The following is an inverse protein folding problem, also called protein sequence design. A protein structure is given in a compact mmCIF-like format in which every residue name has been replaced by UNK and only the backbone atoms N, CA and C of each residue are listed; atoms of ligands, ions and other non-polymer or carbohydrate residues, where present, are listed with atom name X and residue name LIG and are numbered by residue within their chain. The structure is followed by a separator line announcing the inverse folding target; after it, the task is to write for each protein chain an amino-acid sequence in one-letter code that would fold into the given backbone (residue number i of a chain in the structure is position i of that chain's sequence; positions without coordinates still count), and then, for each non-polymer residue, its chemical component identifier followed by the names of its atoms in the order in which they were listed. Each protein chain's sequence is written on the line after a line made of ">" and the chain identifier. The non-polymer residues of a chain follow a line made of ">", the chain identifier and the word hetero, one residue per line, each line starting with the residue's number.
data_IF_878038824981
#
_entry.id   IF_878038824981
#
_cell.length_a   1.000
_cell.length_b   1.000
_cell.length_c   1.000
_cell.angle_alpha   90.00
_cell.angle_beta   90.00
_cell.angle_gamma   90.00
#
_symmetry.space_group_name_H-M   'P 1'
#
loop_
_entity.id
_entity.type
_entity.pdbx_description
1 polymer ?
#
# COMPACT_ATOMS: atom_id res chain seq x y z
N UNK A 1 2.16 6.19 -15.61
CA UNK A 1 3.03 6.25 -15.36
C UNK A 1 3.77 7.80 -16.24
N UNK A 2 4.44 8.62 -15.12
CA UNK A 2 4.82 9.97 -16.04
C UNK A 2 6.32 9.33 -16.83
N UNK A 3 6.32 10.03 -17.75
CA UNK A 3 7.10 10.35 -19.05
C UNK A 3 8.57 10.55 -17.86
N UNK A 4 8.91 10.97 -17.04
CA UNK A 4 10.11 11.40 -16.29
C UNK A 4 10.58 9.94 -15.45
N UNK A 5 11.78 9.94 -16.08
CA UNK A 5 12.44 8.62 -15.68
C UNK A 5 13.74 9.00 -14.30
N UNK A 6 12.70 9.72 -13.25
CA UNK A 6 12.94 10.30 -12.09
C UNK A 6 12.30 9.50 -10.77
N UNK A 7 13.08 9.49 -9.29
CA UNK A 7 12.51 9.05 -8.28
C UNK A 7 12.82 10.14 -7.35
N UNK A 8 11.54 9.64 -6.66
CA UNK A 8 11.60 10.74 -5.14
C UNK A 8 12.08 9.76 -4.58
N UNK A 9 12.75 10.36 -3.47
CA UNK A 9 13.61 10.21 -2.56
C UNK A 9 13.66 10.80 -1.53
N UNK A 10 13.40 9.97 0.04
CA UNK A 10 12.60 10.39 1.32
C UNK A 10 13.48 10.41 2.57
N UNK A 11 14.28 10.82 3.07
CA UNK A 11 14.71 10.85 4.92
C UNK A 11 13.88 11.00 5.48
N UNK A 12 14.21 10.99 6.97
CA UNK A 12 13.54 10.96 8.04
C UNK A 12 13.00 12.58 8.08
N UNK A 13 13.63 13.85 7.18
CA UNK A 13 13.24 14.90 6.85
C UNK A 13 13.45 15.52 6.02
N UNK A 14 13.69 15.01 4.86
CA UNK A 14 13.53 16.06 3.41
C UNK A 14 12.46 15.28 3.03
N UNK A 15 11.97 15.29 1.59
CA UNK A 15 12.16 15.18 0.28
C UNK A 15 12.63 15.58 -0.55
N UNK A 16 13.00 14.53 -1.67
CA UNK A 16 13.77 15.43 -3.03
C UNK A 16 13.80 14.19 -4.23
N UNK A 17 14.35 15.04 -5.13
CA UNK A 17 14.22 14.12 -6.81
C UNK A 17 15.38 13.94 -6.91
N UNK A 18 15.70 12.85 -7.49
CA UNK A 18 16.64 11.71 -7.84
C UNK A 18 16.51 11.79 -9.35
N UNK A 19 17.45 12.46 -9.97
CA UNK A 19 17.49 12.25 -11.82
C UNK A 19 19.08 11.49 -11.97
N UNK A 20 19.04 10.05 -12.47
CA UNK A 20 20.00 9.19 -12.81
C UNK A 20 20.84 9.45 -13.72
N UNK A 21 20.33 10.56 -14.85
CA UNK A 21 20.88 11.39 -16.32
C UNK A 21 21.88 12.14 -15.62
N UNK A 22 21.56 12.98 -14.40
CA UNK A 22 22.41 14.42 -13.73
C UNK A 22 24.01 13.79 -13.77
N UNK A 23 25.03 14.40 -13.57
CA UNK A 23 26.04 14.36 -13.20
C UNK A 23 26.50 14.63 -11.76
N UNK A 24 27.44 13.78 -11.00
CA UNK A 24 27.45 14.04 -9.51
C UNK A 24 26.57 12.97 -8.76
N UNK A 25 25.96 13.50 -7.62
CA UNK A 25 25.11 13.09 -6.82
C UNK A 25 23.50 13.12 -7.18
N UNK A 26 23.27 13.23 -8.53
CA UNK A 26 22.02 13.11 -8.83
C UNK A 26 20.96 13.43 -8.26
N UNK A 27 21.17 14.37 -7.25
CA UNK A 27 19.78 15.42 -6.76
C UNK A 27 19.93 16.46 -7.65
N UNK A 28 18.55 16.74 -7.82
CA UNK A 28 17.75 17.79 -8.22
C UNK A 28 17.21 18.87 -7.18
N UNK A 29 18.17 19.32 -7.11
CA UNK A 29 18.39 20.84 -5.89
C UNK A 29 17.42 21.65 -5.89
N UNK A 30 16.83 22.20 -7.23
CA UNK A 30 15.50 22.52 -6.97
C UNK A 30 14.30 22.30 -6.59
N UNK A 31 14.23 21.05 -6.15
CA UNK A 31 13.13 20.42 -5.83
C UNK A 31 13.34 19.21 -4.50
N UNK A 32 14.61 19.71 -4.15
CA UNK A 32 14.53 19.15 -2.41
C UNK A 32 13.95 20.45 -1.24
N UNK A 33 13.19 19.76 -0.70
CA UNK A 33 12.94 20.23 0.50
C UNK A 33 13.37 19.86 2.00
N UNK A 34 14.03 20.36 2.71
CA UNK A 34 14.50 19.43 3.61
C UNK A 34 13.35 20.95 4.90
N UNK A 35 12.97 20.04 5.80
CA UNK A 35 12.61 20.51 6.89
C UNK A 35 12.93 20.86 8.28
N UNK A 36 12.63 22.04 8.99
CA UNK A 36 13.41 22.53 10.51
C UNK A 36 12.59 21.53 11.56
N UNK A 37 11.73 20.90 11.79
CA UNK A 37 10.85 20.45 12.43
C UNK A 37 10.98 19.11 11.95
N UNK A 38 11.13 18.01 12.68
CA UNK A 38 11.71 16.79 12.97
C UNK A 38 10.69 16.22 12.63
N UNK A 39 10.13 15.43 11.42
CA UNK A 39 9.06 15.14 10.84
C UNK A 39 9.17 13.18 10.96
N UNK A 40 10.24 13.11 11.05
CA UNK A 40 10.71 11.64 11.31
C UNK A 40 9.42 10.71 10.20
N UNK A 41 10.00 10.92 8.73
CA UNK A 41 9.36 10.31 7.92
C UNK A 41 9.54 8.94 7.43
N UNK A 42 8.69 8.38 7.38
CA UNK A 42 8.88 6.66 6.85
C UNK A 42 8.39 5.81 6.03
N UNK A 43 7.14 6.98 5.21
CA UNK A 43 6.93 6.37 3.64
C UNK A 43 6.47 7.39 2.81
N UNK A 44 6.56 6.96 1.70
CA UNK A 44 5.83 7.85 0.40
C UNK A 44 5.58 7.52 -0.37
N UNK A 45 4.24 7.49 -1.40
CA UNK A 45 3.71 6.94 -2.22
C UNK A 45 3.23 8.46 -3.36
N UNK A 46 3.17 7.73 -4.28
CA UNK A 46 2.91 8.70 -5.81
C UNK A 46 1.97 8.57 -6.35
N UNK A 47 0.93 9.62 -7.10
CA UNK A 47 -0.27 9.45 -7.90
C UNK A 47 0.11 9.44 -9.51
N UNK A 48 -0.60 8.53 -10.38
CA UNK A 48 0.57 8.71 -11.79
C UNK A 48 0.60 9.72 -12.40
N UNK A 49 -0.88 11.23 -11.87
CA UNK A 49 -0.15 12.91 -11.60
C UNK A 49 0.25 13.69 -11.07
N UNK A 50 1.62 12.47 -10.58
CA UNK A 50 2.64 12.86 -9.64
C UNK A 50 2.38 13.53 -8.28
N UNK A 51 1.21 13.42 -7.97
CA UNK A 51 1.01 13.79 -6.20
C UNK A 51 2.06 12.81 -5.62
N UNK A 52 2.07 13.59 -4.38
CA UNK A 52 3.02 12.74 -3.10
C UNK A 52 2.10 12.88 -1.95
N UNK A 53 1.89 11.74 -1.48
CA UNK A 53 1.42 11.27 -0.39
C UNK A 53 2.98 10.89 0.65
N UNK A 54 2.83 11.77 1.80
CA UNK A 54 4.11 11.29 2.55
C UNK A 54 4.03 10.96 3.98
N UNK A 55 3.98 9.76 5.09
CA UNK A 55 3.80 9.10 5.96
C UNK A 55 4.81 9.48 6.74
N UNK A 56 4.76 9.05 8.82
CA UNK A 56 5.46 9.03 8.95
C UNK A 56 5.86 8.49 10.36
N UNK A 57 6.50 8.06 11.17
CA UNK A 57 6.63 7.30 12.05
C UNK A 57 5.70 7.64 13.56
N UNK A 58 5.43 8.89 13.35
CA UNK A 58 4.32 9.88 14.42
C UNK A 58 3.12 9.52 13.74
N UNK A 59 2.70 8.61 12.92
CA UNK A 59 1.49 8.55 12.30
C UNK A 59 0.60 9.32 11.82
N UNK A 60 1.45 10.41 11.20
CA UNK A 60 0.65 11.59 10.46
C UNK A 60 0.91 11.63 8.90
N UNK A 61 0.23 12.05 8.16
CA UNK A 61 0.16 12.27 6.84
C UNK A 61 0.02 13.41 6.56
N UNK A 62 1.09 13.49 4.97
CA UNK A 62 0.86 15.01 4.60
C UNK A 62 0.67 14.67 2.94
N UNK A 63 0.37 15.73 2.38
CA UNK A 63 -0.05 15.56 0.91
C UNK A 63 0.00 16.59 -0.28
N UNK A 64 0.88 16.18 -0.86
CA UNK A 64 1.34 17.34 -2.07
C UNK A 64 0.99 17.58 -3.28
N UNK A 65 1.19 18.57 -3.97
CA UNK A 65 0.70 18.66 -5.48
C UNK A 65 2.37 18.72 -6.09
N UNK A 66 3.19 19.12 -5.59
CA UNK A 66 4.59 18.72 -6.26
C UNK A 66 5.58 18.33 -5.42
N UNK A 67 7.03 17.94 -5.28
CA UNK A 67 8.35 18.66 -4.83
C UNK A 67 8.49 19.91 -5.01
N UNK A 68 9.19 20.40 -3.67
CA UNK A 68 9.86 21.82 -3.14
C UNK A 68 9.02 22.38 -2.50
N UNK A 69 7.96 22.37 -2.16
CA UNK A 69 6.83 23.28 -1.39
C UNK A 69 6.15 22.63 -0.19
N UNK A 70 5.89 23.66 0.02
CA UNK A 70 4.83 22.85 1.51
C UNK A 70 3.42 21.83 1.35
N UNK A 71 3.27 21.22 2.05
CA UNK A 71 1.99 20.01 2.23
C UNK A 71 0.75 20.85 2.05
N UNK A 72 0.26 20.78 0.91
CA UNK A 72 -1.52 21.09 0.85
C UNK A 72 -2.32 20.32 2.02
N UNK A 73 -2.03 19.89 2.61
CA UNK A 73 -2.87 19.07 3.75
C UNK A 73 -2.26 18.12 4.62
N UNK A 74 -2.10 18.16 5.46
CA UNK A 74 -1.61 18.07 6.86
C UNK A 74 -2.41 17.15 7.39
N UNK A 75 -2.81 15.55 7.52
CA UNK A 75 -3.43 15.03 8.18
C UNK A 75 -2.78 14.49 9.43
N UNK A 76 -3.58 15.01 10.68
CA UNK A 76 -2.64 14.62 11.98
C UNK A 76 -2.29 13.26 12.20
N UNK A 77 -1.66 13.06 13.63
CA UNK A 77 -1.26 11.69 13.86
C UNK A 77 -2.60 10.66 13.95
N UNK A 78 -2.98 9.59 13.20
CA UNK A 78 -3.66 8.54 13.37
C UNK A 78 -3.76 7.27 14.46
N UNK A 79 -2.93 7.65 15.23
CA UNK A 79 -2.34 6.54 16.17
C UNK A 79 -0.85 6.11 16.25
N UNK A 80 -0.64 4.37 15.47
CA UNK A 80 0.50 3.96 15.56
C UNK A 80 1.37 4.75 14.20
N UNK A 81 2.76 4.17 14.35
CA UNK A 81 3.27 4.70 13.07
C UNK A 81 2.93 4.41 12.09
N UNK A 82 3.23 4.71 10.87
CA UNK A 82 2.82 4.43 9.42
C UNK A 82 3.98 3.57 8.64
N UNK A 83 4.38 2.89 8.30
CA UNK A 83 5.11 1.67 8.19
C UNK A 83 5.56 1.56 6.49
N UNK A 84 4.06 1.86 5.94
CA UNK A 84 3.92 1.77 4.29
C UNK A 84 3.25 2.66 3.85
N UNK A 85 3.19 3.05 2.87
CA UNK A 85 1.84 4.14 2.12
C UNK A 85 1.55 3.34 0.84
N UNK A 86 0.41 3.90 0.23
CA UNK A 86 0.00 3.66 -1.13
C UNK A 86 -0.94 4.68 -1.73
N UNK A 87 -1.12 4.96 -2.87
CA UNK A 87 -2.38 5.75 -3.09
C UNK A 87 -2.33 5.74 -4.81
N UNK A 88 -4.09 4.98 -4.78
CA UNK A 88 -4.71 5.17 -5.64
C UNK A 88 -4.40 5.78 -7.17
N UNK A 89 -4.34 5.24 -8.14
CA UNK A 89 -3.76 5.72 -9.12
C UNK A 89 -4.81 7.51 -9.62
N UNK A 90 -6.07 7.12 -9.43
CA UNK A 90 -6.11 8.12 -9.49
C UNK A 90 -6.46 9.73 -8.44
N UNK A 91 -5.89 8.57 -7.29
CA UNK A 91 -5.49 9.57 -5.95
C UNK A 91 -6.62 9.79 -5.39
N UNK A 92 -7.51 9.07 -5.28
CA UNK A 92 -8.50 9.26 -4.91
C UNK A 92 -8.68 8.82 -3.10
N UNK A 93 -7.74 7.73 -2.89
CA UNK A 93 -7.37 6.87 -1.98
C UNK A 93 -5.98 6.68 -1.13
N UNK A 94 -5.83 7.04 0.09
CA UNK A 94 -4.62 6.70 0.36
C UNK A 94 -4.70 5.40 1.42
N UNK A 95 -3.80 4.93 1.35
CA UNK A 95 -3.51 3.31 2.11
C UNK A 95 -2.43 3.44 2.92
N UNK A 96 -2.29 3.74 4.40
CA UNK A 96 -1.67 3.71 5.02
C UNK A 96 -1.67 2.08 5.96
N UNK A 97 -0.16 1.90 5.85
CA UNK A 97 -0.40 1.08 6.78
C UNK A 97 0.80 0.69 8.23
N UNK A 98 -0.21 0.50 8.97
CA UNK A 98 0.67 0.05 10.27
C UNK A 98 0.93 -1.21 10.93
N UNK A 99 1.14 -1.32 11.80
CA UNK A 99 1.74 -2.97 12.07
C UNK A 99 0.41 -3.97 11.97
N UNK A 100 -0.05 -3.96 12.74
CA UNK A 100 -1.70 -4.50 12.56
C UNK A 100 -3.06 -4.30 12.28
N UNK A 101 -3.19 -3.31 11.80
CA UNK A 101 -4.08 -2.94 10.54
C UNK A 101 -3.40 -1.64 9.56
N UNK A 102 -4.62 -1.63 8.32
CA UNK A 102 -4.66 -0.71 7.66
C UNK A 102 -5.48 0.65 8.07
N UNK A 103 -4.95 1.36 7.39
CA UNK A 103 -5.79 2.98 7.36
C UNK A 103 -6.16 3.23 5.86
N UNK A 104 -7.88 3.51 5.13
CA UNK A 104 -8.08 3.82 4.06
C UNK A 104 -8.46 5.07 4.29
N UNK A 105 -8.10 6.01 3.60
CA UNK A 105 -8.37 7.68 3.61
C UNK A 105 -9.14 7.79 2.33
N UNK A 106 -10.09 8.29 2.06
CA UNK A 106 -10.78 9.64 1.23
C UNK A 106 -10.16 10.64 1.03
N UNK A 107 -9.33 10.91 -0.19
CA UNK A 107 -8.26 12.02 -0.61
C UNK A 107 -9.31 13.04 -0.80
N UNK A 108 -10.66 12.64 -1.49
CA UNK A 108 -11.82 14.15 -2.10
C UNK A 108 -12.36 14.19 -1.56
N UNK A 109 -12.31 15.52 -1.76
CA UNK A 109 -13.33 16.77 -0.62
C UNK A 109 -14.78 16.70 -0.75
N UNK A 110 -15.52 16.32 0.28
CA UNK A 110 -17.10 15.87 0.23
C UNK A 110 -17.80 17.13 0.17
N UNK A 111 -17.36 18.22 0.96
CA UNK A 111 -18.02 19.52 1.55
C UNK A 111 -17.59 21.06 1.15
N UNK A 112 -17.68 21.74 1.30
CA UNK A 112 -17.06 22.91 1.24
C UNK A 112 -16.72 23.44 -0.30
N UNK A 113 -16.06 24.45 -0.36
CA UNK A 113 -15.64 25.19 -1.20
C UNK A 113 -14.78 24.12 -2.24
N UNK A 114 -14.61 22.98 -1.73
CA UNK A 114 -13.33 22.14 -2.76
C UNK A 114 -13.93 21.04 -3.05
N UNK A 115 -15.28 20.73 -2.78
CA UNK A 115 -15.79 19.54 -3.00
C UNK A 115 -15.44 18.98 -4.80
N UNK A 116 -14.90 17.81 -4.53
CA UNK A 116 -14.46 17.01 -6.07
C UNK A 116 -12.98 17.22 -6.10
N UNK A 117 -12.48 18.00 -5.37
CA UNK A 117 -10.78 18.24 -5.43
C UNK A 117 -10.32 17.28 -4.32
N UNK A 118 -8.93 17.27 -4.65
CA UNK A 118 -8.16 16.43 -4.12
C UNK A 118 -7.36 17.14 -3.04
N UNK A 119 -6.95 16.38 -1.55
CA UNK A 119 -6.27 16.75 -0.60
C UNK A 119 -4.82 17.22 -0.89
N UNK A 120 -4.80 16.79 -2.12
CA UNK A 120 -2.78 16.72 -2.83
C UNK A 120 -3.40 18.46 -3.20
N UNK A 121 -4.64 18.64 -3.85
CA UNK A 121 -4.43 19.76 -4.77
C UNK A 121 -4.61 21.10 -3.81
N UNK A 122 -5.97 21.16 -3.02
CA UNK A 122 -6.41 22.33 -2.48
C UNK A 122 -6.31 21.84 -0.92
N UNK A 123 -6.09 21.99 0.26
CA UNK A 123 -6.31 21.71 1.68
C UNK A 123 -7.92 21.37 2.09
N UNK A 124 -8.13 20.55 2.86
CA UNK A 124 -9.00 20.18 3.86
C UNK A 124 -9.46 21.42 4.34
N UNK A 125 -10.33 21.51 4.79
CA UNK A 125 -11.10 22.41 5.83
C UNK A 125 -10.72 22.16 6.96
N UNK A 126 -10.50 22.79 8.24
CA UNK A 126 -10.21 22.79 9.30
C UNK A 126 -11.07 21.20 9.90
N UNK A 127 -12.62 21.58 9.69
CA UNK A 127 -13.63 20.72 10.54
C UNK A 127 -13.60 19.78 9.11
N UNK A 128 -13.33 19.36 8.07
CA UNK A 128 -13.79 18.64 7.26
C UNK A 128 -12.49 17.38 6.66
N UNK A 129 -11.76 17.26 7.69
CA UNK A 129 -10.32 17.10 7.39
C UNK A 129 -11.05 15.02 6.91
N UNK A 130 -10.52 14.51 6.41
CA UNK A 130 -11.00 12.80 6.24
C UNK A 130 -10.67 12.12 7.42
N UNK A 131 -11.69 11.33 7.30
CA UNK A 131 -11.94 10.11 8.70
C UNK A 131 -11.42 8.95 8.05
N UNK A 132 -10.19 8.05 8.77
CA UNK A 132 -9.60 6.89 8.02
C UNK A 132 -10.71 6.09 8.69
N UNK A 133 -10.78 5.62 7.71
CA UNK A 133 -11.36 3.24 7.76
C UNK A 133 -10.14 3.04 8.61
N UNK A 134 -10.53 2.01 9.73
CA UNK A 134 -9.58 1.33 9.79
C UNK A 134 -9.81 0.14 9.40
N UNK A 135 -8.98 -0.85 8.95
CA UNK A 135 -8.42 -2.15 8.02
C UNK A 135 -7.96 -3.15 9.14
N UNK A 136 -9.08 -3.70 9.78
CA UNK A 136 -8.00 -4.84 10.78
C UNK A 136 -8.44 -5.94 10.63
N UNK A 137 -8.22 -7.18 10.97
CA UNK A 137 -8.33 -8.79 10.87
C UNK A 137 -9.39 -9.04 12.73
N UNK A 138 -10.27 -9.63 11.86
CA UNK A 138 -11.34 -10.50 13.15
C UNK A 138 -10.20 -10.55 14.54
N UNK A 139 -10.69 -10.20 15.50
CA UNK A 139 -9.87 -11.24 16.79
C UNK A 139 -9.27 -12.17 16.41
N UNK A 140 -10.24 -13.43 16.88
CA UNK A 140 -10.18 -14.99 16.73
C UNK A 140 -9.33 -15.33 15.20
N UNK A 141 -10.13 -14.77 14.23
CA UNK A 141 -8.27 -15.10 13.19
C UNK A 141 -7.23 -14.37 13.45
N UNK A 142 -6.76 -13.43 13.58
CA UNK A 142 -5.51 -12.82 14.37
C UNK A 142 -5.00 -14.09 15.62
N UNK A 143 -5.43 -14.43 16.66
CA UNK A 143 -5.62 -14.98 17.62
C UNK A 143 -4.85 -16.14 16.87
N UNK A 144 -5.74 -17.35 15.86
CA UNK A 144 -5.45 -18.46 15.52
C UNK A 144 -4.13 -18.55 14.66
N UNK A 145 -4.07 -17.22 13.82
CA UNK A 145 -3.14 -16.91 12.71
C UNK A 145 -1.66 -17.10 13.42
N UNK A 146 -1.64 -16.23 14.61
CA UNK A 146 -0.20 -15.71 15.94
C UNK A 146 -0.15 -17.39 16.47
N UNK A 147 -1.11 -18.32 16.39
CA UNK A 147 -0.45 -19.66 16.91
C UNK A 147 0.26 -20.57 15.66
N UNK A 148 -0.52 -20.19 14.70
CA UNK A 148 -0.10 -20.87 13.55
C UNK A 148 1.01 -20.27 12.80
N UNK A 149 1.48 -18.99 12.80
CA UNK A 149 2.63 -18.39 12.16
C UNK A 149 3.80 -18.65 12.93
N UNK A 150 3.28 -18.91 14.47
CA UNK A 150 4.54 -18.69 15.51
C UNK A 150 4.81 -17.26 15.80
N UNK A 151 4.21 -16.25 15.26
CA UNK A 151 4.78 -15.16 15.45
C UNK A 151 4.00 -13.90 15.67
N UNK A 152 4.16 -13.08 16.08
CA UNK A 152 2.88 -11.64 16.47
C UNK A 152 2.56 -11.19 14.98
N UNK A 153 1.13 -10.48 14.86
CA UNK A 153 1.39 -9.95 13.57
C UNK A 153 1.84 -8.80 13.83
N UNK A 154 2.53 -8.19 12.18
CA UNK A 154 3.08 -8.03 11.13
C UNK A 154 2.73 -7.59 9.94
N UNK A 155 1.72 -6.26 9.37
CA UNK A 155 2.01 -6.86 8.08
C UNK A 155 2.92 -6.15 7.36
N UNK A 156 3.21 -6.51 6.08
CA UNK A 156 3.80 -6.03 4.78
C UNK A 156 3.88 -4.66 4.68
N UNK A 157 4.00 -3.68 3.81
CA UNK A 157 3.32 -2.18 3.47
C UNK A 157 2.45 -2.79 2.13
N UNK A 158 1.16 -2.85 2.89
CA UNK A 158 -0.42 -2.93 1.72
C UNK A 158 -0.03 -1.92 0.68
N UNK A 159 -0.42 -2.77 -0.99
CA UNK A 159 -0.61 -2.38 -2.18
C UNK A 159 -2.23 -2.26 -2.65
N UNK A 160 -2.42 -1.23 -2.97
CA UNK A 160 -4.02 -1.16 -4.18
C UNK A 160 -3.37 -2.03 -5.32
N UNK A 161 -4.29 -3.17 -5.59
CA UNK A 161 -3.67 -4.27 -6.69
C UNK A 161 -4.67 -3.89 -7.87
N UNK A 162 -3.59 -2.97 -8.37
CA UNK A 162 -4.75 -2.33 -10.19
C UNK A 162 -4.46 -3.45 -11.38
N UNK A 163 -5.66 -3.81 -11.46
CA UNK A 163 -5.26 -4.09 -13.20
C UNK A 163 -4.57 -3.79 -13.89
N UNK A 164 -4.65 -4.35 -15.46
CA UNK A 164 -4.37 -3.20 -16.54
C UNK A 164 -5.32 -2.14 -17.11
N UNK A 165 -6.79 -2.09 -16.33
CA UNK A 165 -7.64 -1.30 -16.51
C UNK A 165 -7.47 -0.43 -15.80
N UNK A 166 -6.71 -0.27 -14.45
CA UNK A 166 -6.11 0.56 -13.78
C UNK A 166 -7.18 1.11 -12.77
N UNK A 167 -8.54 0.26 -12.33
CA UNK A 167 -9.36 0.42 -11.11
C UNK A 167 -8.59 -0.73 -10.06
N UNK A 168 -8.79 0.26 -9.35
CA UNK A 168 -8.62 -0.69 -8.11
C UNK A 168 -9.53 -1.46 -7.32
N UNK A 169 -9.49 -2.94 -7.38
CA UNK A 169 -10.05 -3.80 -7.00
C UNK A 169 -9.70 -4.34 -5.38
N UNK A 170 -8.74 -4.42 -5.22
CA UNK A 170 -8.38 -4.94 -3.82
C UNK A 170 -7.12 -4.20 -3.01
N UNK A 171 -6.73 -4.51 -2.17
CA UNK A 171 -5.62 -4.06 -1.24
C UNK A 171 -5.21 -5.66 -0.76
N UNK A 172 -3.72 -5.58 -0.77
CA UNK A 172 -3.03 -7.23 -0.49
C UNK A 172 -1.98 -6.29 0.17
N UNK A 173 -1.87 -7.26 1.52
CA UNK A 173 -0.72 -7.42 2.71
C UNK A 173 -0.38 -9.05 2.94
N UNK A 174 0.86 -9.13 3.77
CA UNK A 174 0.82 -10.38 3.88
C UNK A 174 1.21 -10.00 5.69
N UNK A 175 1.30 -11.12 6.23
CA UNK A 175 1.97 -11.08 7.50
C UNK A 175 2.92 -12.53 7.78
N UNK A 176 3.81 -12.76 7.85
CA UNK A 176 4.22 -14.37 7.96
C UNK A 176 4.06 -15.27 6.96
N UNK A 177 3.46 -16.41 6.73
CA UNK A 177 2.66 -17.64 5.96
C UNK A 177 1.44 -16.90 5.04
N UNK A 178 1.23 -15.88 5.68
CA UNK A 178 -0.54 -15.48 5.46
C UNK A 178 -0.45 -14.52 4.25
N UNK A 179 -1.05 -14.78 3.31
CA UNK A 179 -1.31 -13.93 2.04
C UNK A 179 -2.87 -13.33 2.52
N UNK A 180 -3.13 -11.55 2.45
CA UNK A 180 -4.45 -11.35 2.60
C UNK A 180 -5.08 -10.46 1.98
N UNK A 181 -6.20 -10.23 1.09
CA UNK A 181 -6.26 -9.69 0.37
C UNK A 181 -7.95 -8.89 0.67
N UNK A 182 -8.23 -7.86 0.32
CA UNK A 182 -9.06 -7.48 1.05
C UNK A 182 -9.86 -6.29 -0.31
N UNK A 183 -10.98 -7.00 -0.25
CA UNK A 183 -12.09 -6.43 -1.44
C UNK A 183 -12.47 -4.65 -1.38
N UNK A 184 -12.25 -4.11 -1.98
CA UNK A 184 -12.28 -2.22 -1.93
C UNK A 184 -13.69 -2.05 -2.29
N UNK A 185 -14.36 -2.55 -2.96
CA UNK A 185 -15.88 -2.49 -3.44
C UNK A 185 -16.72 -3.23 -2.09
N UNK A 186 -16.33 -4.20 -1.45
CA UNK A 186 -16.94 -4.16 0.16
C UNK A 186 -16.75 -3.53 1.28
N UNK A 187 -15.28 -2.97 1.33
CA UNK A 187 -14.99 -2.17 2.38
C UNK A 187 -15.97 -0.62 1.96
N UNK A 188 -15.82 -0.08 1.35
CA UNK A 188 -16.56 1.03 1.09
C UNK A 188 -18.51 1.14 0.86
N UNK A 189 -18.94 -0.11 1.08
CA UNK A 189 -20.10 -0.78 1.16
C UNK A 189 -20.21 -0.66 2.73
N UNK A 190 -19.05 -1.03 3.62
CA UNK A 190 -19.25 -1.35 5.08
C UNK A 190 -19.78 -2.61 5.75
N UNK A 191 -19.11 -3.42 4.65
CA UNK A 191 -19.44 -5.16 4.88
C UNK A 191 -18.32 -5.43 5.70
N UNK A 192 -18.83 -6.26 7.23
CA UNK A 192 -17.57 -6.63 7.72
C UNK A 192 -16.67 -7.72 7.42
N UNK A 193 -15.45 -7.92 7.90
CA UNK A 193 -14.87 -9.14 7.40
C UNK A 193 -14.41 -8.95 5.79
N UNK A 194 -14.04 -7.75 5.03
CA UNK A 194 -14.55 -7.93 3.54
C UNK A 194 -13.06 -8.30 3.43
N UNK A 195 -12.16 -9.20 3.72
CA UNK A 195 -11.23 -10.07 3.35
C UNK A 195 -11.23 -11.38 3.34
N UNK A 196 -10.52 -12.09 2.37
CA UNK A 196 -9.45 -13.41 1.95
C UNK A 196 -8.53 -13.38 2.67
N UNK A 197 -7.98 -14.86 2.66
CA UNK A 197 -6.56 -14.95 3.18
C UNK A 197 -6.26 -16.67 2.21
N UNK A 198 -4.77 -16.59 2.13
CA UNK A 198 -3.80 -17.64 1.69
C UNK A 198 -3.02 -18.02 2.23
N UNK A 199 -2.86 -18.99 2.89
CA UNK A 199 -1.75 -19.75 3.97
C UNK A 199 -0.57 -20.76 3.10
N UNK A 200 0.68 -20.15 3.52
CA UNK A 200 1.76 -20.45 2.63
C UNK A 200 2.47 -21.64 3.46
N UNK A 201 3.43 -22.33 3.39
CA UNK A 201 4.33 -23.02 3.54
C UNK A 201 5.37 -22.50 4.56
N UNK A 202 5.80 -21.23 3.68
CA UNK A 202 6.59 -20.39 4.21
C UNK A 202 6.08 -18.94 4.63
N UNK A 203 7.46 -18.43 4.91
CA UNK A 203 6.80 -17.00 4.76
C UNK A 203 6.94 -16.10 3.85
N UNK A 204 6.25 -15.44 3.57
CA UNK A 204 5.55 -14.59 2.37
C UNK A 204 6.99 -13.70 2.42
N UNK A 205 8.10 -13.34 1.47
CA UNK A 205 9.09 -12.30 1.09
C UNK A 205 8.58 -10.69 0.72
N UNK A 206 8.01 -11.02 -0.40
CA UNK A 206 7.13 -10.13 -1.12
C UNK A 206 6.08 -10.15 -1.47
N UNK A 207 4.89 -9.38 -1.99
CA UNK A 207 3.95 -9.38 -2.38
C UNK A 207 3.64 -8.07 -3.32
N UNK A 208 4.40 -7.17 -3.81
CA UNK A 208 4.00 -6.22 -3.90
C UNK A 208 4.47 -5.77 -5.48
N UNK A 209 3.75 -6.83 -6.45
CA UNK A 209 4.29 -6.89 -7.80
C UNK A 209 3.10 -6.27 -8.70
N UNK A 210 3.37 -5.32 -9.22
CA UNK A 210 2.02 -5.30 -10.13
C UNK A 210 2.09 -6.05 -11.44
N UNK A 211 1.31 -6.64 -12.43
CA UNK A 211 1.64 -7.67 -12.92
C UNK A 211 0.21 -7.78 -13.60
N UNK A 212 0.45 -7.51 -15.24
CA UNK A 212 -0.97 -6.95 -16.08
C UNK A 212 -2.13 -8.06 -15.80
N UNK A 213 -2.72 -8.10 -14.62
CA UNK A 213 -4.39 -8.65 -14.50
C UNK A 213 -4.43 -8.29 -13.08
N UNK A 214 -5.85 -8.20 -12.90
CA UNK A 214 -6.44 -7.72 -11.30
C UNK A 214 -6.84 -9.20 -11.12
N UNK A 215 -6.27 -10.08 -11.79
CA UNK A 215 -6.84 -11.90 -11.01
C UNK A 215 -5.85 -12.61 -10.76
N UNK A 216 -4.75 -11.92 -10.74
CA UNK A 216 -3.89 -12.57 -9.90
C UNK A 216 -3.04 -11.77 -9.34
N UNK A 217 -2.10 -12.48 -7.70
CA UNK A 217 -1.14 -11.92 -7.49
C UNK A 217 0.11 -12.73 -7.70
N UNK A 218 1.28 -11.48 -7.82
CA UNK A 218 2.17 -12.53 -7.76
C UNK A 218 3.07 -12.67 -6.65
N UNK A 219 3.40 -13.49 -5.89
CA UNK A 219 4.11 -13.73 -4.51
C UNK A 219 5.40 -13.84 -4.40
N UNK A 220 6.50 -13.69 -3.49
CA UNK A 220 7.69 -13.94 -3.48
C UNK A 220 7.97 -15.13 -2.31
N UNK A 221 8.31 -16.59 -2.34
CA UNK A 221 8.96 -17.06 -0.85
C UNK A 221 10.33 -17.21 -1.02
N UNK A 222 10.93 -17.54 0.14
CA UNK A 222 12.22 -18.11 0.26
C UNK A 222 12.71 -18.46 -0.87
N UNK A 223 11.93 -19.55 -1.08
CA UNK A 223 12.69 -20.04 -2.72
C UNK A 223 12.43 -20.41 -4.03
N UNK A 224 10.70 -19.76 -4.16
CA UNK A 224 10.29 -19.75 -5.31
C UNK A 224 9.43 -18.42 -5.44
N UNK A 225 9.28 -18.26 -6.70
CA UNK A 225 8.07 -16.96 -6.93
C UNK A 225 6.61 -17.59 -7.88
N UNK A 226 5.39 -17.49 -7.45
CA UNK A 226 4.04 -17.88 -7.34
C UNK A 226 3.46 -16.83 -8.10
N UNK A 227 2.80 -17.26 -9.35
CA UNK A 227 1.55 -16.23 -9.56
C UNK A 227 0.65 -16.80 -8.93
N UNK A 228 -0.37 -16.35 -8.28
CA UNK A 228 -1.44 -16.72 -7.55
C UNK A 228 -2.57 -16.43 -7.79
N UNK A 229 -4.04 -16.76 -8.72
CA UNK A 229 -5.26 -16.52 -8.89
C UNK A 229 -6.24 -15.89 -7.88
N UNK A 230 -6.78 -14.96 -7.86
CA UNK A 230 -7.49 -14.57 -6.08
C UNK A 230 -8.34 -14.81 -6.00
N UNK A 231 -9.03 -15.82 -7.19
CA UNK A 231 -10.26 -16.86 -7.04
C UNK A 231 -9.77 -17.96 -5.78
N UNK A 232 -8.49 -18.37 -5.57
CA UNK A 232 -7.43 -19.44 -4.63
C UNK A 232 -8.01 -18.99 -3.63
N UNK A 233 -8.03 -17.27 -3.10
CA UNK A 233 -8.15 -17.18 -1.69
C UNK A 233 -9.24 -17.34 -0.93
N UNK A 234 -9.47 -17.83 -0.07
CA UNK A 234 -10.62 -18.36 1.10
C UNK A 234 -11.20 -17.09 1.72
N UNK A 235 -12.26 -17.48 1.83
CA UNK A 235 -12.74 -16.57 3.18
C UNK A 235 -11.78 -17.49 4.73
N UNK A 236 -11.43 -16.39 5.94
CA UNK A 236 -11.08 -17.15 6.94
C UNK A 236 -12.04 -17.84 7.83
N UNK A 237 -11.26 -19.29 7.58
CA UNK A 237 -12.15 -20.01 8.83
C UNK A 237 -10.96 -20.59 9.37
N UNK A 238 -11.19 -21.65 10.78
CA UNK A 238 -10.21 -22.16 11.08
C UNK A 238 -9.53 -22.87 10.35
N UNK A 239 -10.27 -23.73 9.10
CA UNK A 239 -9.21 -24.75 8.39
C UNK A 239 -8.37 -24.07 7.34
N UNK A 240 -8.86 -22.78 6.77
CA UNK A 240 -7.80 -22.11 5.90
C UNK A 240 -6.74 -21.17 6.21
N UNK A 241 -6.66 -21.24 7.77
CA UNK A 241 -5.95 -20.84 8.24
C UNK A 241 -4.56 -22.11 8.96
N UNK A 242 -5.61 -22.84 9.58
CA UNK A 242 -4.78 -23.99 9.88
C UNK A 242 -3.58 -25.18 8.91
N UNK A 243 -4.51 -24.97 7.42
CA UNK A 243 -3.95 -26.15 6.14
C UNK A 243 -3.46 -24.79 5.73
N UNK A 244 -1.89 -25.20 5.23
CA UNK A 244 -1.28 -24.95 4.04
C UNK A 244 -2.08 -25.27 2.44
N UNK A 245 -2.36 -24.26 1.86
CA UNK A 245 -2.57 -24.62 0.60
C UNK A 245 -1.44 -25.47 0.19
N UNK A 246 -1.06 -26.87 -0.48
CA UNK A 246 -0.58 -27.58 -1.56
C UNK A 246 -0.06 -26.64 -3.00
N UNK A 247 0.90 -26.44 -2.98
CA UNK A 247 0.96 -25.51 -4.50
C UNK A 247 0.71 -26.46 -5.19
N UNK A 248 -0.17 -26.41 -6.19
CA UNK A 248 -0.18 -26.84 -7.17
C UNK A 248 1.14 -26.36 -8.13
N UNK A 249 1.63 -27.66 -8.10
CA UNK A 249 3.02 -27.49 -9.05
C UNK A 249 2.32 -26.88 -10.61
N UNK A 250 2.90 -25.61 -10.72
CA UNK A 250 2.91 -24.52 -11.81
C UNK A 250 3.66 -25.56 -12.96
N UNK A 251 3.52 -26.44 -13.98
CA UNK A 251 3.81 -26.92 -15.28
C UNK A 251 4.04 -25.74 -15.86
N UNK A 252 5.76 -24.90 -15.26
CA UNK A 252 6.71 -24.26 -15.89
C UNK A 252 6.76 -24.68 -17.18
N UNK A 253 6.27 -24.64 -18.66
CA UNK A 253 6.53 -24.82 -19.42
C UNK A 253 8.10 -24.15 -20.02
N UNK A 254 9.13 -24.66 -19.61
CA UNK A 254 10.31 -23.94 -20.34
C UNK A 254 10.22 -23.84 -21.76
N UNK A 255 10.00 -23.31 -22.47
CA UNK A 255 9.92 -23.31 -24.03
C UNK A 255 11.98 -23.81 -24.17
N UNK A 256 11.79 -24.88 -23.97
CA UNK A 256 13.00 -25.21 -24.63
C UNK A 256 13.29 -24.77 -25.89
N UNK A 257 13.73 -23.31 -26.33
CA UNK A 257 14.36 -23.10 -27.56
C UNK A 257 15.46 -23.46 -27.89
N UNK A 258 15.60 -24.62 -28.76
CA UNK A 258 16.63 -25.09 -29.72
C UNK A 258 16.80 -24.17 -31.14
N UNK A 259 17.40 -23.67 -30.88
CA UNK A 259 18.41 -23.03 -32.06
C UNK A 259 18.72 -22.11 -32.49
#
# INVERSE_FOLDING_TARGET
>A
MTGEQTFLGLSNNALFRIDPRLSGNKLVESQLKQYVSKNDFSAAATTEKGYIAVASNKGDIRLFDRLGINAKTHIPALGEAIMGLDVSADGKWILGTCKTYLLLIDAEQKEGKNVGKLGFEKSFGKDSKPRPRRLGLNPSHVAQMQVEAKSPLSFTPAKFNTGLDAQETSIITSTGPFMITWNLKKILRGIQNPYTIKRYNEEVKADNFRFGSDKSVIVALPNEVNMVAKQTFKKPTRESISTPMRNLKSRSSIVDSRY
#
